data_IF_027164750436
#
_entry.id   IF_027164750436
#
_cell.length_a   1.000
_cell.length_b   1.000
_cell.length_c   1.000
_cell.angle_alpha   90.00
_cell.angle_beta   90.00
_cell.angle_gamma   90.00
#
_symmetry.space_group_name_H-M   'P 1'
#
loop_
_entity.id
_entity.type
_entity.pdbx_description
1 polymer ?
#
# COMPACT_ATOMS: atom_id res chain seq x y z
N UNK A 1 43.93 -19.37 -31.61
CA UNK A 1 42.65 -19.40 -31.58
C UNK A 1 42.18 -19.15 -29.83
N UNK A 2 42.91 -18.13 -29.58
CA UNK A 2 42.80 -17.16 -28.44
C UNK A 2 41.64 -16.24 -27.98
N UNK A 3 41.62 -15.35 -29.27
CA UNK A 3 40.69 -14.22 -29.32
C UNK A 3 39.42 -14.57 -29.62
N UNK A 4 39.25 -15.47 -30.15
CA UNK A 4 37.42 -16.17 -29.62
C UNK A 4 37.18 -16.36 -28.58
N UNK A 5 37.92 -16.99 -28.14
CA UNK A 5 37.73 -17.65 -26.13
C UNK A 5 37.25 -16.19 -25.17
N UNK A 6 38.59 -15.38 -25.64
CA UNK A 6 37.43 -13.77 -25.27
C UNK A 6 36.40 -13.59 -25.44
N UNK A 7 35.68 -13.13 -26.38
CA UNK A 7 34.67 -12.57 -26.77
C UNK A 7 33.51 -13.47 -26.37
N UNK A 8 33.75 -14.75 -26.21
CA UNK A 8 32.28 -15.39 -25.35
C UNK A 8 32.50 -15.16 -24.11
N UNK A 9 33.46 -14.59 -23.28
CA UNK A 9 33.54 -14.48 -21.70
C UNK A 9 32.65 -13.07 -21.42
N UNK A 10 32.76 -12.49 -22.25
CA UNK A 10 32.38 -10.66 -22.21
C UNK A 10 30.76 -10.85 -23.10
N UNK A 11 30.20 -11.80 -23.80
CA UNK A 11 29.43 -11.76 -24.19
C UNK A 11 28.39 -12.38 -22.96
N UNK A 12 29.01 -12.91 -22.17
CA UNK A 12 28.02 -13.66 -20.92
C UNK A 12 28.03 -12.79 -19.76
N UNK A 13 29.28 -11.82 -19.82
CA UNK A 13 29.39 -10.99 -18.56
C UNK A 13 28.05 -9.73 -18.82
N UNK A 14 27.68 -9.36 -20.08
CA UNK A 14 26.81 -8.40 -20.33
C UNK A 14 25.28 -8.75 -20.34
N UNK A 15 24.70 -9.74 -20.44
CA UNK A 15 23.62 -10.35 -19.81
C UNK A 15 22.62 -9.65 -18.87
N UNK A 16 23.25 -9.66 -17.91
CA UNK A 16 22.75 -9.41 -16.63
C UNK A 16 22.87 -8.32 -15.96
N UNK A 17 21.95 -7.04 -16.56
CA UNK A 17 21.99 -5.48 -16.41
C UNK A 17 20.42 -5.09 -16.31
N UNK A 18 19.65 -6.03 -16.02
CA UNK A 18 18.32 -5.49 -15.48
C UNK A 18 18.19 -5.74 -14.03
N UNK A 19 19.17 -5.38 -13.31
CA UNK A 19 18.97 -4.97 -11.40
C UNK A 19 17.25 -5.17 -11.21
N UNK A 20 16.92 -6.16 -11.40
CA UNK A 20 15.39 -6.01 -10.56
C UNK A 20 15.48 -5.27 -9.00
N UNK A 21 15.56 -4.02 -9.23
CA UNK A 21 15.34 -2.87 -8.38
C UNK A 21 14.05 -3.60 -7.70
N UNK A 22 14.36 -3.76 -6.28
CA UNK A 22 12.99 -3.56 -5.39
C UNK A 22 12.54 -2.68 -5.42
N UNK A 23 11.60 -2.37 -5.47
CA UNK A 23 10.67 -1.21 -5.22
C UNK A 23 10.84 -0.26 -3.85
N UNK A 24 10.93 0.88 -4.23
CA UNK A 24 11.71 1.61 -3.42
C UNK A 24 10.73 2.30 -2.17
N UNK A 25 10.61 2.58 -0.99
CA UNK A 25 10.18 2.87 -0.10
C UNK A 25 9.61 4.24 0.09
N UNK A 26 8.47 5.35 -0.68
CA UNK A 26 8.57 6.74 -1.58
C UNK A 26 7.59 7.67 -0.21
N UNK A 27 7.07 6.33 0.82
CA UNK A 27 6.30 7.09 1.65
C UNK A 27 5.97 6.04 3.06
N UNK A 28 5.23 6.77 3.93
CA UNK A 28 4.73 6.14 5.05
C UNK A 28 3.52 6.83 5.87
N UNK A 29 2.36 6.17 5.66
CA UNK A 29 1.37 6.85 6.02
C UNK A 29 0.63 6.13 7.12
N UNK A 30 -0.01 7.23 8.13
CA UNK A 30 -0.68 6.70 9.27
C UNK A 30 -1.84 6.68 9.24
N UNK A 31 -2.88 5.70 8.82
CA UNK A 31 -3.86 5.74 8.76
C UNK A 31 -4.86 4.99 9.42
N UNK A 32 -5.85 5.36 9.96
CA UNK A 32 -6.92 5.13 10.79
C UNK A 32 -7.68 4.29 10.08
N UNK A 33 -7.76 3.02 10.57
CA UNK A 33 -9.14 2.04 10.86
C UNK A 33 -9.79 1.20 11.40
N UNK A 34 -10.93 1.25 11.03
CA UNK A 34 -11.66 0.08 11.94
C UNK A 34 -12.06 -1.61 11.86
N UNK A 35 -11.91 -2.06 12.75
CA UNK A 35 -12.04 -3.43 12.69
C UNK A 35 -12.87 -4.22 13.66
N UNK A 36 -13.77 -5.10 13.67
CA UNK A 36 -14.72 -5.84 14.51
C UNK A 36 -14.59 -7.56 13.98
N UNK A 37 -13.59 -7.93 13.03
CA UNK A 37 -12.99 -9.67 13.53
C UNK A 37 -13.30 -10.18 12.00
N UNK A 38 -13.19 -11.35 11.76
CA UNK A 38 -12.87 -12.15 10.50
C UNK A 38 -13.52 -11.61 9.52
N UNK A 39 -14.86 -11.32 9.78
CA UNK A 39 -15.73 -10.86 8.94
C UNK A 39 -15.69 -9.49 8.49
N UNK A 40 -14.96 -8.76 8.80
CA UNK A 40 -14.50 -7.18 8.49
C UNK A 40 -14.10 -7.45 6.84
N UNK A 41 -14.23 -6.91 5.88
CA UNK A 41 -13.74 -6.40 4.81
C UNK A 41 -12.74 -5.05 4.85
N UNK A 42 -12.29 -4.39 4.63
CA UNK A 42 -11.38 -3.73 4.59
C UNK A 42 -10.82 -3.21 2.88
N UNK A 43 -11.35 -2.24 2.72
CA UNK A 43 -10.61 -1.25 1.47
C UNK A 43 -9.89 -0.39 1.99
N UNK A 44 -8.49 -0.13 1.24
CA UNK A 44 -7.32 1.07 1.56
C UNK A 44 -7.76 2.02 -0.28
N UNK A 45 -7.94 3.26 0.18
CA UNK A 45 -7.89 3.92 -0.63
C UNK A 45 -6.55 5.01 -0.91
N UNK A 46 -6.19 4.89 -2.05
CA UNK A 46 -4.64 5.48 -2.14
C UNK A 46 -4.45 6.37 -3.05
N UNK A 47 -4.31 7.90 -2.60
CA UNK A 47 -4.28 8.95 -3.37
C UNK A 47 -3.00 9.68 -3.45
N UNK A 48 -2.36 9.92 -4.95
CA UNK A 48 -1.50 10.41 -5.38
C UNK A 48 -1.60 11.63 -6.22
N UNK A 49 -1.52 12.36 -5.99
CA UNK A 49 -1.53 14.18 -6.23
C UNK A 49 0.16 14.30 -6.76
N UNK A 50 0.39 14.00 -8.37
CA UNK A 50 1.48 15.04 -8.84
C UNK A 50 0.73 15.71 -9.63
N UNK A 51 2.16 16.95 -10.18
CA UNK A 51 1.86 18.35 -10.79
C UNK A 51 0.73 17.77 -12.17
N UNK A 52 0.61 16.23 -12.82
CA UNK A 52 0.01 16.23 -14.13
C UNK A 52 -1.16 15.48 -13.55
N UNK A 53 -1.94 15.59 -12.43
CA UNK A 53 -2.90 15.04 -11.59
C UNK A 53 -2.81 14.18 -10.57
N UNK A 54 -4.07 13.74 -10.42
CA UNK A 54 -4.23 12.93 -9.17
C UNK A 54 -4.68 11.29 -9.54
N UNK A 55 -3.63 10.40 -9.27
CA UNK A 55 -3.85 9.53 -9.22
C UNK A 55 -4.63 8.83 -8.22
N UNK A 56 -5.58 7.55 -8.64
CA UNK A 56 -6.28 6.60 -7.24
C UNK A 56 -5.93 5.14 -7.12
N UNK A 57 -5.76 4.75 -6.32
CA UNK A 57 -5.41 3.44 -5.97
C UNK A 57 -6.22 2.54 -5.00
N UNK A 58 -7.30 1.61 -5.26
CA UNK A 58 -7.73 1.02 -4.20
C UNK A 58 -7.22 -0.82 -4.18
N UNK A 59 -6.87 -1.03 -3.00
CA UNK A 59 -6.40 -1.77 -2.21
C UNK A 59 -7.11 -2.77 -1.28
N UNK A 60 -6.78 -3.81 -0.83
CA UNK A 60 -7.95 -4.89 0.06
C UNK A 60 -6.96 -5.60 0.92
N UNK A 61 -7.03 -6.21 1.75
CA UNK A 61 -6.95 -6.93 2.43
C UNK A 61 -6.41 -8.19 2.25
N UNK A 62 -5.29 -9.03 1.83
CA UNK A 62 -5.47 -10.61 1.24
C UNK A 62 -5.37 -11.25 2.18
N UNK A 63 -5.42 -11.34 3.93
CA UNK A 63 -5.68 -12.35 5.29
C UNK A 63 -7.26 -11.65 4.81
N UNK A 64 -8.06 -12.87 5.84
CA UNK A 64 -9.13 -12.81 6.56
C UNK A 64 -8.89 -12.37 8.07
N UNK A 65 -8.04 -12.22 8.58
CA UNK A 65 -7.09 -11.77 9.79
C UNK A 65 -6.66 -10.63 9.43
N UNK A 66 -6.73 -9.36 10.20
CA UNK A 66 -5.99 -8.12 10.21
C UNK A 66 -4.30 -8.79 10.89
N UNK A 67 -3.59 -8.40 9.71
CA UNK A 67 -2.14 -8.91 9.58
C UNK A 67 -1.31 -7.81 9.05
N UNK A 68 0.01 -7.68 9.68
CA UNK A 68 1.01 -7.60 8.53
C UNK A 68 1.24 -7.69 7.17
N UNK A 69 1.09 -7.40 6.22
CA UNK A 69 0.93 -8.10 4.63
C UNK A 69 1.15 -6.79 3.78
N UNK A 70 1.62 -7.43 2.52
CA UNK A 70 0.95 -6.63 1.64
C UNK A 70 -0.24 -6.75 0.83
N UNK A 71 -0.83 -5.59 0.82
CA UNK A 71 -1.96 -5.24 0.25
C UNK A 71 -2.23 -5.83 -1.39
N UNK A 72 -3.77 -6.14 -1.71
CA UNK A 72 -4.22 -6.90 -2.93
C UNK A 72 -4.78 -5.46 -3.64
N UNK A 73 -3.98 -5.63 -4.69
CA UNK A 73 -4.32 -3.98 -5.82
C UNK A 73 -5.74 -4.74 -5.83
N UNK A 74 -7.10 -3.46 -5.97
CA UNK A 74 -8.64 -4.20 -6.35
C UNK A 74 -8.26 -3.26 -7.54
N UNK A 75 -8.09 -1.83 -7.95
CA UNK A 75 -7.79 -0.89 -9.35
C UNK A 75 -7.32 0.28 -8.68
N UNK A 76 -6.44 0.80 -10.06
CA UNK A 76 -5.73 1.87 -9.99
C UNK A 76 -6.31 2.89 -11.54
N UNK A 77 -6.06 3.97 -11.25
CA UNK A 77 -6.37 5.04 -12.44
C UNK A 77 -5.39 5.87 -13.00
N UNK A 78 -3.92 5.27 -12.03
CA UNK A 78 -2.96 5.66 -12.54
C UNK A 78 -2.61 5.48 -14.28
N UNK A 79 -1.61 6.30 -14.97
CA UNK A 79 -0.95 6.12 -16.26
C UNK A 79 -0.15 4.88 -15.97
N UNK A 80 0.74 5.24 -15.56
CA UNK A 80 1.97 4.16 -14.66
C UNK A 80 1.29 2.58 -13.68
N UNK A 81 2.35 2.09 -13.65
CA UNK A 81 2.52 0.85 -12.37
C UNK A 81 2.02 1.42 -11.18
N UNK A 82 0.85 0.37 -10.43
CA UNK A 82 0.19 0.80 -9.30
C UNK A 82 1.23 0.81 -8.05
N UNK A 83 1.70 1.31 -7.68
CA UNK A 83 2.55 1.14 -6.09
C UNK A 83 2.22 -0.19 -5.39
N UNK A 84 3.14 -0.57 -4.95
CA UNK A 84 2.48 -1.47 -3.62
C UNK A 84 2.32 -1.03 -1.93
N UNK A 85 0.98 -1.29 -1.65
CA UNK A 85 0.39 -0.59 -0.22
C UNK A 85 0.97 -2.29 0.57
N UNK A 86 1.54 -1.73 2.01
CA UNK A 86 1.73 -2.67 2.75
C UNK A 86 1.15 -2.23 3.97
N UNK A 87 0.76 -2.99 4.34
CA UNK A 87 0.73 -2.88 6.37
C UNK A 87 1.74 -2.90 7.03
N UNK A 88 2.42 -2.09 7.36
CA UNK A 88 3.67 -2.29 8.17
C UNK A 88 3.35 -2.94 9.77
N UNK A 89 2.71 -2.26 10.35
CA UNK A 89 2.46 -2.77 11.72
C UNK A 89 0.85 -1.85 11.63
N UNK A 90 -0.03 -2.51 12.85
CA UNK A 90 -1.21 -1.33 13.78
C UNK A 90 -1.19 -2.19 15.09
N UNK A 91 -2.08 -0.49 15.32
CA UNK A 91 -1.56 -0.53 17.16
C UNK A 91 -3.02 0.00 17.30
N UNK A 92 -3.82 -0.70 18.45
CA UNK A 92 -4.76 -0.23 19.39
C UNK A 92 -4.94 1.02 19.31
N UNK A 93 -6.11 1.55 19.11
CA UNK A 93 -5.99 3.53 19.15
C UNK A 93 -6.97 4.02 20.15
N UNK A 94 -7.31 5.18 20.39
CA UNK A 94 -9.13 5.50 21.25
C UNK A 94 -9.46 5.51 20.03
N UNK A 95 -11.06 5.56 20.03
CA UNK A 95 -11.94 4.94 19.02
C UNK A 95 -12.87 6.54 18.44
N UNK A 96 -11.63 7.64 19.35
CA UNK A 96 -12.12 8.87 18.85
C UNK A 96 -10.98 8.90 17.49
N UNK A 97 -10.16 8.17 17.10
CA UNK A 97 -9.08 8.64 16.05
C UNK A 97 -9.81 7.82 14.92
N UNK A 98 -10.85 6.76 14.92
CA UNK A 98 -11.75 6.39 14.00
C UNK A 98 -13.09 7.44 14.00
N UNK A 99 -13.19 8.37 13.85
CA UNK A 99 -14.35 9.38 14.12
C UNK A 99 -16.06 8.55 13.37
N UNK A 100 -16.81 9.06 14.29
CA UNK A 100 -18.30 8.45 14.06
C UNK A 100 -18.07 7.16 14.41
N UNK A 101 -16.80 6.10 15.19
CA UNK A 101 -16.97 4.38 15.27
C UNK A 101 -17.96 4.32 16.66
N UNK A 102 -17.88 5.24 17.54
CA UNK A 102 -18.59 4.89 18.57
C UNK A 102 -19.98 5.70 18.65
N UNK A 103 -20.20 6.70 17.60
CA UNK A 103 -21.51 6.68 17.31
C UNK A 103 -22.48 5.28 16.44
N UNK A 104 -21.50 5.15 15.39
CA UNK A 104 -21.86 3.37 14.92
C UNK A 104 -22.02 2.41 15.84
N UNK A 105 -21.19 2.07 16.87
CA UNK A 105 -20.85 1.22 18.38
C UNK A 105 -22.54 1.22 18.77
N UNK A 106 -23.10 2.26 19.03
CA UNK A 106 -23.57 2.78 19.74
C UNK A 106 -25.39 2.36 18.98
N UNK A 107 -25.41 2.74 17.22
CA UNK A 107 -26.51 1.63 16.90
C UNK A 107 -26.65 0.39 16.49
N UNK A 108 -25.57 0.09 16.52
CA UNK A 108 -25.35 -1.13 15.75
C UNK A 108 -25.35 -2.20 17.07
N UNK A 109 -26.27 -3.26 17.33
CA UNK A 109 -25.59 -4.45 17.95
C UNK A 109 -25.47 -5.40 17.48
N UNK A 110 -24.60 -4.90 16.60
CA UNK A 110 -24.13 -6.47 15.55
C UNK A 110 -22.88 -6.73 16.05
N UNK A 111 -22.23 -5.59 16.32
CA UNK A 111 -20.71 -5.87 16.90
C UNK A 111 -19.88 -4.59 17.56
N UNK A 112 -19.05 -5.14 18.10
CA UNK A 112 -18.01 -3.85 18.64
C UNK A 112 -16.82 -3.73 18.02
N UNK A 113 -16.34 -2.58 17.30
CA UNK A 113 -15.74 -2.36 16.66
C UNK A 113 -14.35 -1.63 17.46
N UNK A 114 -13.61 -1.84 17.17
CA UNK A 114 -11.55 -1.62 17.55
C UNK A 114 -11.33 -0.78 16.71
N UNK A 115 -10.65 0.83 17.27
CA UNK A 115 -10.00 0.90 16.02
C UNK A 115 -8.65 1.16 16.01
N UNK A 116 -7.80 1.25 15.22
CA UNK A 116 -6.22 1.14 14.85
C UNK A 116 -5.72 2.12 14.45
N UNK A 117 -4.14 2.36 14.44
CA UNK A 117 -3.37 3.23 13.96
C UNK A 117 -2.56 2.07 13.05
N UNK A 118 -3.02 2.02 11.18
CA UNK A 118 -1.61 1.60 10.06
C UNK A 118 -0.92 2.13 9.94
N UNK A 119 -0.03 2.32 10.04
CA UNK A 119 1.24 2.87 9.41
C UNK A 119 1.19 1.80 7.68
N UNK A 120 1.11 2.49 6.79
CA UNK A 120 0.80 1.77 5.61
C UNK A 120 2.21 2.24 4.97
N UNK A 121 3.22 1.37 4.36
CA UNK A 121 4.43 1.56 3.52
C UNK A 121 3.83 1.51 2.05
N UNK A 122 4.26 2.66 1.46
CA UNK A 122 4.35 3.13 -0.17
C UNK A 122 5.37 2.51 -0.96
N UNK A 123 5.37 1.60 -1.88
CA UNK A 123 6.75 1.53 -2.64
C UNK A 123 6.59 1.43 -4.23
N UNK A 124 7.43 1.89 -4.42
CA UNK A 124 7.50 2.36 -6.19
C UNK A 124 8.69 2.60 -6.75
N UNK A 125 8.46 1.46 -8.00
CA UNK A 125 10.24 2.16 -8.62
C UNK A 125 10.26 2.74 -10.15
N UNK A 126 8.98 3.36 -9.75
CA UNK A 126 9.08 4.52 -10.95
C UNK A 126 9.33 5.45 -10.27
N UNK A 127 9.68 6.54 -11.88
CA UNK A 127 9.67 8.18 -11.38
C UNK A 127 9.11 8.75 -10.16
N UNK A 128 9.81 9.44 -9.34
CA UNK A 128 8.62 10.22 -8.15
C UNK A 128 8.86 11.36 -9.06
N UNK A 129 8.16 11.83 -9.37
CA UNK A 129 8.08 13.58 -9.84
C UNK A 129 8.85 14.39 -9.07
N UNK A 130 9.91 14.64 -8.34
CA UNK A 130 10.13 15.19 -7.39
C UNK A 130 9.38 16.06 -6.47
N UNK A 131 10.03 16.99 -5.20
CA UNK A 131 8.62 17.27 -4.28
C UNK A 131 8.66 19.15 -5.02
N UNK A 132 7.24 19.11 -4.72
CA UNK A 132 6.24 18.53 -4.30
C UNK A 132 4.71 18.05 -4.81
N UNK A 133 4.67 16.38 -4.01
CA UNK A 133 3.51 15.43 -4.45
C UNK A 133 3.05 15.25 -3.20
N UNK A 134 1.60 14.95 -3.11
CA UNK A 134 1.17 14.44 -2.03
C UNK A 134 0.18 13.00 -2.08
N UNK A 135 1.15 12.38 -0.99
CA UNK A 135 0.15 11.29 -1.02
C UNK A 135 -0.32 10.97 0.11
N UNK A 136 -1.82 10.61 0.26
CA UNK A 136 -2.65 10.45 1.13
C UNK A 136 -3.44 8.86 1.15
N UNK A 137 -4.21 8.52 2.14
CA UNK A 137 -4.88 7.12 2.47
C UNK A 137 -5.71 7.11 3.67
N UNK A 138 -7.25 6.99 3.05
CA UNK A 138 -8.19 6.83 3.89
C UNK A 138 -8.63 5.14 4.20
N UNK A 139 -9.81 4.78 4.89
CA UNK A 139 -10.16 3.19 4.60
C UNK A 139 -11.82 3.34 4.52
N UNK A 140 -12.10 2.63 4.30
CA UNK A 140 -13.62 2.40 4.59
C UNK A 140 -13.33 0.72 5.40
N UNK A 141 -14.54 0.01 6.10
CA UNK A 141 -14.15 -1.08 6.33
C UNK A 141 -16.33 -1.86 6.86
N UNK A 142 -16.77 -2.55 6.55
CA UNK A 142 -17.56 -3.29 6.13
C UNK A 142 -17.48 -4.62 6.82
N UNK A 143 -18.96 -5.28 7.05
CA UNK A 143 -19.25 -6.29 7.47
C UNK A 143 -20.20 -6.80 6.97
#
# INVERSE_FOLDING_TARGET
MKILRSLVCIFLLGGGCSGAQAATKIATLITPLAYSGYLTQIHYYLEILTPDGVEFGVYKQHSIMLQTENLDLVSWTGSSTAPTLKMESFNTTSKSTCVGLEAYDAQSNKSNWDCYNAPLGVYYDGPVHGCPWLISTYTDSNV
#
